data_IF_324765700114
#
_entry.id   IF_324765700114
#
_cell.length_a   1.000
_cell.length_b   1.000
_cell.length_c   1.000
_cell.angle_alpha   90.00
_cell.angle_beta   90.00
_cell.angle_gamma   90.00
#
_symmetry.space_group_name_H-M   'P 1'
#
loop_
_entity.id
_entity.type
_entity.pdbx_description
1 polymer ?
#
# COMPACT_ATOMS: atom_id res chain seq x y z
N UNK A 1 -14.37 16.91 -3.92
CA UNK A 1 -14.34 16.93 -5.46
C UNK A 1 -13.74 18.76 -5.68
N UNK A 2 -12.80 18.92 -5.75
CA UNK A 2 -12.34 20.54 -6.06
C UNK A 2 -12.40 20.46 -7.45
N UNK A 3 -13.35 21.34 -7.51
CA UNK A 3 -13.05 22.36 -8.99
C UNK A 3 -12.38 24.03 -9.02
N UNK A 4 -11.88 24.17 -10.47
CA UNK A 4 -11.54 25.40 -10.17
C UNK A 4 -12.54 26.30 -10.59
N UNK A 5 -12.08 28.13 -10.02
CA UNK A 5 -13.19 28.94 -9.33
C UNK A 5 -13.89 29.43 -10.89
N UNK A 6 -13.82 28.74 -11.69
CA UNK A 6 -13.89 29.51 -13.19
C UNK A 6 -15.33 28.81 -13.81
N UNK A 7 -15.47 27.12 -13.07
CA UNK A 7 -16.46 26.10 -13.60
C UNK A 7 -17.79 26.85 -12.22
N UNK A 8 -18.74 26.76 -13.20
CA UNK A 8 -20.31 27.63 -12.58
C UNK A 8 -20.90 26.15 -12.14
N UNK A 9 -21.76 26.53 -11.31
CA UNK A 9 -22.81 25.17 -10.56
C UNK A 9 -23.54 24.68 -11.51
N UNK A 10 -24.21 25.32 -12.46
CA UNK A 10 -25.17 24.79 -13.50
C UNK A 10 -24.19 23.56 -14.51
N UNK A 11 -22.71 24.04 -14.96
CA UNK A 11 -22.28 23.06 -15.61
C UNK A 11 -21.91 21.81 -14.79
N UNK A 12 -21.55 21.80 -13.42
CA UNK A 12 -21.31 20.78 -12.50
C UNK A 12 -22.50 20.18 -12.26
N UNK A 13 -23.64 20.75 -12.32
CA UNK A 13 -24.88 19.56 -12.62
C UNK A 13 -24.91 18.60 -14.02
N UNK A 14 -25.03 19.47 -14.50
CA UNK A 14 -24.85 18.95 -16.01
C UNK A 14 -24.41 17.53 -16.32
N UNK A 15 -22.81 17.92 -15.95
CA UNK A 15 -21.92 16.94 -15.42
C UNK A 15 -22.31 15.71 -15.04
N UNK A 16 -22.39 16.15 -13.66
CA UNK A 16 -23.21 15.12 -12.88
C UNK A 16 -24.31 14.36 -13.40
N UNK A 17 -24.95 14.87 -13.84
CA UNK A 17 -26.52 13.87 -14.64
C UNK A 17 -25.72 13.26 -16.03
N UNK A 18 -24.87 13.74 -16.59
CA UNK A 18 -24.38 12.96 -17.66
C UNK A 18 -23.67 11.59 -17.57
N UNK A 19 -23.20 11.96 -16.03
CA UNK A 19 -22.25 10.82 -15.63
C UNK A 19 -23.25 9.82 -14.66
N UNK A 20 -23.92 9.68 -14.01
CA UNK A 20 -25.41 9.04 -13.02
C UNK A 20 -24.72 7.85 -13.23
N UNK A 21 -25.16 7.37 -14.52
CA UNK A 21 -24.76 5.93 -15.14
C UNK A 21 -24.03 5.23 -14.41
N UNK A 22 -22.69 6.17 -15.33
CA UNK A 22 -21.41 5.32 -14.88
C UNK A 22 -20.61 5.45 -13.18
N UNK A 23 -21.15 6.76 -12.27
CA UNK A 23 -21.07 7.03 -11.03
C UNK A 23 -21.90 5.59 -10.23
N UNK A 24 -22.95 5.70 -10.71
CA UNK A 24 -23.62 4.06 -10.20
C UNK A 24 -23.21 2.93 -10.08
N UNK A 25 -22.29 2.51 -11.84
CA UNK A 25 -21.89 1.48 -12.35
C UNK A 25 -20.74 1.43 -10.93
N UNK A 26 -20.13 2.62 -11.28
CA UNK A 26 -18.87 2.14 -10.21
C UNK A 26 -18.91 2.33 -8.53
N UNK A 27 -19.89 3.21 -8.18
CA UNK A 27 -19.99 2.79 -6.74
C UNK A 27 -20.43 1.34 -6.24
N UNK A 28 -21.31 0.70 -7.07
CA UNK A 28 -21.71 -0.51 -6.80
C UNK A 28 -20.04 -1.53 -7.22
N UNK A 29 -19.16 -1.04 -8.52
CA UNK A 29 -17.92 -1.73 -8.19
C UNK A 29 -17.01 -1.33 -6.89
N UNK A 30 -17.04 -0.57 -6.73
CA UNK A 30 -16.02 -0.07 -5.42
C UNK A 30 -16.73 -0.75 -4.34
N UNK A 31 -18.10 -0.88 -4.31
CA UNK A 31 -18.69 -1.67 -2.86
C UNK A 31 -17.91 -3.54 -2.87
N UNK A 32 -18.02 -3.73 -3.99
CA UNK A 32 -18.07 -5.21 -4.37
C UNK A 32 -16.50 -4.86 -4.18
N UNK A 33 -15.72 -3.90 -4.61
CA UNK A 33 -14.05 -3.95 -4.07
C UNK A 33 -14.09 -3.73 -3.05
N UNK A 34 -14.69 -2.50 -1.92
CA UNK A 34 -14.87 -2.30 -0.67
C UNK A 34 -15.10 -3.64 0.11
N UNK A 35 -16.12 -4.35 -0.42
CA UNK A 35 -16.79 -5.51 0.14
C UNK A 35 -15.31 -6.88 0.24
N UNK A 36 -14.43 -6.47 -1.03
CA UNK A 36 -13.07 -7.40 -1.09
C UNK A 36 -11.96 -7.04 -0.61
N UNK A 37 -12.09 -5.33 -0.42
CA UNK A 37 -10.67 -5.00 0.29
C UNK A 37 -10.89 -4.42 1.76
N UNK A 38 -12.18 -4.79 2.33
CA UNK A 38 -12.09 -5.06 3.62
C UNK A 38 -11.47 -6.06 3.67
N UNK A 39 -10.15 -5.58 4.41
CA UNK A 39 -9.05 -6.55 4.92
C UNK A 39 -9.60 -7.61 5.79
N UNK A 40 -9.65 -9.17 5.88
CA UNK A 40 -10.54 -10.02 6.19
C UNK A 40 -9.98 -10.12 7.66
N UNK A 41 -9.70 -8.68 8.57
CA UNK A 41 -9.39 -8.22 9.68
C UNK A 41 -10.65 -8.66 10.66
N UNK A 42 -11.68 -8.79 10.01
CA UNK A 42 -13.23 -9.09 11.12
C UNK A 42 -12.53 -10.46 12.19
N UNK A 43 -12.36 -11.33 12.08
CA UNK A 43 -12.01 -11.93 12.63
C UNK A 43 -11.84 -13.52 11.91
N UNK A 44 -11.92 -14.00 10.88
CA UNK A 44 -11.78 -15.24 9.95
C UNK A 44 -10.73 -15.35 9.22
N UNK A 45 -10.40 -14.46 8.09
CA UNK A 45 -8.92 -14.25 7.51
C UNK A 45 -8.77 -13.07 7.17
N UNK A 46 -7.38 -13.41 6.70
CA UNK A 46 -6.81 -12.15 6.27
C UNK A 46 -5.64 -12.49 5.13
N UNK A 47 -6.05 -11.41 3.68
CA UNK A 47 -4.68 -11.92 2.85
C UNK A 47 -3.48 -10.88 3.48
N UNK A 48 -2.30 -11.53 3.21
CA UNK A 48 -0.92 -11.55 3.60
C UNK A 48 -0.44 -12.45 1.89
N UNK A 49 -0.16 -11.06 1.53
CA UNK A 49 1.25 -11.24 -0.01
C UNK A 49 0.45 -11.88 -1.11
N UNK A 50 -1.01 -11.50 -0.90
CA UNK A 50 -1.51 -12.40 -2.00
C UNK A 50 -2.39 -13.31 -1.90
N UNK A 51 -2.12 -14.09 -0.85
CA UNK A 51 -2.51 -15.27 -0.55
C UNK A 51 -3.37 -15.29 0.94
N UNK A 52 -4.35 -16.10 1.14
CA UNK A 52 -5.32 -16.17 2.54
C UNK A 52 -5.20 -16.92 3.02
N UNK A 53 -5.01 -15.69 4.83
CA UNK A 53 -4.38 -16.70 5.74
C UNK A 53 -5.68 -16.71 6.74
N UNK A 54 -5.69 -18.03 7.68
CA UNK A 54 -6.85 -17.79 8.56
C UNK A 54 -6.79 -16.74 9.70
N UNK A 55 -7.21 -16.42 10.25
CA UNK A 55 -6.63 -15.60 11.69
C UNK A 55 -7.45 -16.60 12.96
N UNK A 56 -6.55 -16.77 14.05
CA UNK A 56 -6.09 -17.07 15.34
C UNK A 56 -6.26 -15.63 16.02
N UNK A 57 -6.57 -16.12 17.14
CA UNK A 57 -6.88 -14.64 18.01
C UNK A 57 -6.45 -15.43 19.52
N UNK A 58 -4.79 -14.84 20.17
CA UNK A 58 -4.50 -15.32 21.73
C UNK A 58 -4.67 -14.22 22.67
N UNK A 59 -5.39 -14.30 23.65
CA UNK A 59 -5.20 -13.28 24.24
C UNK A 59 -3.94 -13.34 25.23
N UNK A 60 -3.41 -11.68 25.10
CA UNK A 60 -1.45 -11.95 25.81
C UNK A 60 -1.81 -10.61 26.33
N UNK A 61 -1.12 -10.31 27.16
CA UNK A 61 -0.27 -8.66 27.77
C UNK A 61 0.48 -8.04 26.94
N UNK A 62 0.34 -8.42 25.51
CA UNK A 62 1.02 -7.77 24.36
C UNK A 62 0.84 -8.03 23.78
N UNK A 63 0.33 -6.87 22.76
CA UNK A 63 0.11 -7.09 21.26
C UNK A 63 1.18 -7.18 20.18
N UNK A 64 1.34 -8.45 19.51
CA UNK A 64 1.97 -8.72 18.52
C UNK A 64 1.35 -9.69 17.46
N UNK A 65 1.84 -10.19 16.44
CA UNK A 65 1.54 -11.05 15.28
C UNK A 65 2.33 -12.39 15.08
N UNK A 66 2.19 -13.17 14.68
CA UNK A 66 2.95 -14.35 14.27
C UNK A 66 2.38 -14.72 12.71
N UNK A 67 3.10 -15.16 11.74
CA UNK A 67 2.58 -15.53 10.32
C UNK A 67 3.19 -17.19 10.51
N UNK A 68 2.16 -18.14 10.58
CA UNK A 68 3.02 -19.12 10.04
C UNK A 68 2.60 -19.74 8.45
N UNK A 69 3.16 -19.72 7.77
CA UNK A 69 3.54 -19.85 6.24
C UNK A 69 3.00 -21.38 5.99
N UNK A 70 3.38 -22.28 7.04
CA UNK A 70 2.75 -23.93 6.51
C UNK A 70 1.77 -23.39 6.94
N UNK A 71 1.29 -23.67 7.60
CA UNK A 71 -0.42 -24.08 8.24
C UNK A 71 -1.16 -22.46 7.63
N UNK A 72 -0.33 -21.88 6.96
CA UNK A 72 -1.37 -20.53 6.45
C UNK A 72 -2.36 -19.71 7.23
N UNK A 73 -1.77 -19.04 8.62
CA UNK A 73 -2.39 -19.18 9.53
C UNK A 73 -1.67 -17.76 10.06
N UNK A 74 -2.08 -16.65 10.47
CA UNK A 74 -1.91 -15.55 11.21
C UNK A 74 -2.40 -15.46 12.98
N UNK A 75 -1.69 -15.96 13.60
CA UNK A 75 -1.43 -15.55 14.92
C UNK A 75 -1.33 -14.01 15.46
N UNK A 76 -2.80 -13.70 15.93
CA UNK A 76 -2.73 -12.44 17.24
C UNK A 76 -2.54 -12.65 18.41
N UNK A 77 -1.51 -12.37 19.22
CA UNK A 77 -1.41 -12.08 20.15
C UNK A 77 -1.88 -10.79 20.68
N UNK A 78 -3.13 -10.80 21.77
CA UNK A 78 -3.89 -9.38 21.77
C UNK A 78 -4.37 -8.78 23.34
N UNK A 79 -3.56 -7.90 23.49
CA UNK A 79 -4.61 -7.18 25.17
C UNK A 79 -6.22 -7.59 24.91
N UNK A 80 -6.67 -7.00 24.30
CA UNK A 80 -7.92 -6.86 23.78
C UNK A 80 -8.28 -7.50 22.05
N UNK A 81 -9.52 -8.13 22.28
CA UNK A 81 -9.75 -8.67 20.55
C UNK A 81 -10.88 -8.07 20.04
N UNK A 82 -10.48 -6.72 19.65
CA UNK A 82 -11.04 -5.93 18.84
C UNK A 82 -10.98 -5.72 17.41
N UNK A 83 -11.53 -5.60 16.43
CA UNK A 83 -11.27 -5.50 14.97
C UNK A 83 -10.18 -4.20 14.80
N UNK A 84 -10.23 -3.21 15.77
CA UNK A 84 -9.06 -2.05 15.63
C UNK A 84 -8.06 -2.07 16.02
N UNK A 85 -7.80 -2.83 16.74
CA UNK A 85 -6.70 -3.86 18.15
C UNK A 85 -5.89 -4.82 16.94
N UNK A 86 -6.55 -5.56 16.36
CA UNK A 86 -6.13 -6.22 15.05
C UNK A 86 -5.31 -5.52 14.28
N UNK A 87 -6.13 -4.76 13.13
CA UNK A 87 -6.07 -3.37 12.10
C UNK A 87 -4.37 -2.98 12.90
N UNK A 88 -4.42 -2.65 13.71
CA UNK A 88 -3.21 -1.66 14.09
C UNK A 88 -1.98 -2.64 14.25
N UNK A 89 -2.45 -3.62 15.22
CA UNK A 89 -1.21 -5.00 15.15
C UNK A 89 -0.84 -5.06 13.68
N UNK A 90 -1.69 -5.70 12.70
CA UNK A 90 -1.65 -5.75 11.41
C UNK A 90 -0.73 -5.05 10.56
N UNK A 91 -1.37 -3.76 10.51
CA UNK A 91 -0.45 -2.94 9.68
C UNK A 91 0.89 -2.70 10.58
N UNK A 92 1.66 -2.50 11.67
CA UNK A 92 2.57 -2.08 12.53
C UNK A 92 3.54 -3.19 11.96
N UNK A 93 3.08 -4.55 12.16
CA UNK A 93 3.97 -5.78 11.93
C UNK A 93 4.51 -5.98 10.72
N UNK A 94 3.00 -5.47 9.29
CA UNK A 94 2.88 -5.88 8.49
C UNK A 94 4.34 -4.75 7.81
N UNK A 95 4.18 -3.60 8.20
CA UNK A 95 5.31 -2.39 8.13
C UNK A 95 6.87 -2.85 8.22
N UNK A 96 6.85 -3.49 9.08
CA UNK A 96 8.69 -4.14 9.35
C UNK A 96 8.61 -5.12 8.49
N UNK A 97 7.89 -6.27 7.93
CA UNK A 97 7.87 -7.13 7.44
C UNK A 97 8.00 -7.26 6.18
N UNK A 98 7.15 -5.79 5.56
CA UNK A 98 7.63 -5.24 4.39
C UNK A 98 8.69 -4.22 4.21
N UNK A 99 9.23 -3.64 5.09
CA UNK A 99 10.75 -2.33 5.06
C UNK A 99 11.72 -4.28 4.97
N UNK A 100 11.66 -4.96 6.20
CA UNK A 100 12.60 -6.32 5.68
C UNK A 100 12.88 -6.57 4.38
N UNK A 101 11.64 -6.86 3.48
CA UNK A 101 11.48 -7.39 2.42
C UNK A 101 12.23 -6.55 1.38
N UNK A 102 12.24 -5.06 1.71
CA UNK A 102 12.34 -4.30 0.71
C UNK A 102 14.00 -3.90 0.71
N UNK A 103 14.63 -4.34 1.86
CA UNK A 103 15.89 -4.09 2.69
C UNK A 103 16.35 -5.50 1.82
N UNK A 104 16.03 -6.45 1.73
CA UNK A 104 16.78 -7.87 1.38
C UNK A 104 16.98 -7.81 -0.06
N UNK A 105 16.07 -6.95 -0.98
CA UNK A 105 15.68 -6.83 -2.36
C UNK A 105 16.37 -5.44 -3.13
N UNK A 106 17.08 -4.72 -2.04
CA UNK A 106 17.59 -3.42 -2.17
C UNK A 106 18.89 -3.78 -2.91
N UNK A 107 19.63 -4.63 -2.15
CA UNK A 107 21.34 -4.63 -2.92
C UNK A 107 21.28 -5.19 -4.48
N UNK A 108 20.16 -6.02 -4.91
CA UNK A 108 19.98 -6.41 -6.40
C UNK A 108 19.63 -5.27 -7.09
N UNK A 109 18.75 -4.30 -6.68
CA UNK A 109 18.74 -3.15 -7.27
C UNK A 109 19.19 -1.94 -7.13
N UNK A 110 20.61 -2.15 -6.04
CA UNK A 110 21.96 -1.24 -6.26
C UNK A 110 22.45 -1.30 -7.21
N UNK A 111 23.04 -2.75 -7.11
CA UNK A 111 23.52 -2.91 -8.27
C UNK A 111 23.17 -2.83 -9.46
N UNK A 112 21.61 -3.14 -10.00
CA UNK A 112 21.22 -2.77 -11.46
C UNK A 112 21.13 -1.12 -11.85
N UNK A 113 20.60 -0.30 -10.39
CA UNK A 113 20.08 0.72 -10.97
C UNK A 113 21.54 1.86 -10.24
N UNK A 114 21.60 1.75 -8.98
CA UNK A 114 22.94 2.90 -8.70
C UNK A 114 24.38 2.99 -9.67
N UNK A 115 24.74 1.63 -9.92
CA UNK A 115 26.30 1.18 -10.80
C UNK A 115 25.53 1.92 -12.27
N UNK A 116 24.69 1.95 -12.90
CA UNK A 116 24.13 2.01 -14.27
C UNK A 116 23.96 3.81 -14.23
N UNK A 117 23.53 4.21 -12.77
CA UNK A 117 23.35 5.98 -12.76
C UNK A 117 24.27 6.90 -11.93
N UNK A 118 24.91 6.20 -11.65
CA UNK A 118 26.39 6.73 -10.04
C UNK A 118 25.27 7.60 -9.37
N UNK A 119 23.79 7.17 -8.80
CA UNK A 119 23.67 7.67 -7.83
C UNK A 119 23.01 6.85 -6.06
N UNK A 120 23.19 7.41 -5.18
CA UNK A 120 22.65 6.46 -4.01
C UNK A 120 21.20 6.11 -4.42
N UNK A 121 20.85 5.41 -3.71
CA UNK A 121 19.70 4.43 -3.63
C UNK A 121 18.63 6.02 -2.70
N UNK A 122 17.46 6.36 -3.13
CA UNK A 122 16.50 6.93 -2.41
C UNK A 122 16.29 6.44 -0.94
N UNK A 123 15.85 7.04 -0.03
CA UNK A 123 15.45 6.61 1.45
C UNK A 123 14.13 6.05 1.28
N UNK A 124 13.74 5.09 1.41
CA UNK A 124 12.68 3.97 1.65
C UNK A 124 11.69 3.87 3.02
N UNK A 125 10.72 4.37 2.98
CA UNK A 125 9.68 4.42 4.30
C UNK A 125 8.27 3.53 3.86
N UNK A 126 7.90 2.92 4.65
CA UNK A 126 6.72 2.59 4.93
C UNK A 126 5.93 2.30 5.80
N UNK A 127 4.53 3.21 5.77
CA UNK A 127 3.71 4.18 6.34
C UNK A 127 2.01 3.50 5.23
N UNK A 128 0.93 3.90 6.47
CA UNK A 128 -0.13 3.67 5.86
C UNK A 128 -0.59 5.07 5.07
N UNK A 129 -1.10 4.57 3.73
CA UNK A 129 -1.39 5.51 2.55
C UNK A 129 -3.30 5.03 2.63
N UNK A 130 -4.29 5.75 2.31
CA UNK A 130 -5.44 5.22 1.52
C UNK A 130 -5.51 5.62 0.36
N UNK A 131 -4.60 6.50 -0.64
CA UNK A 131 -5.35 7.39 -2.16
C UNK A 131 -4.19 6.90 -2.93
N UNK A 132 -2.94 6.00 -2.42
CA UNK A 132 -2.09 5.70 -3.22
C UNK A 132 -0.72 4.61 -2.64
N UNK A 133 -0.53 3.94 -3.50
CA UNK A 133 0.65 2.96 -3.26
C UNK A 133 1.71 3.16 -3.20
N UNK A 134 2.15 4.15 -3.60
CA UNK A 134 3.61 4.91 -3.55
C UNK A 134 3.68 6.38 -3.54
N UNK A 135 5.02 7.28 -3.34
CA UNK A 135 4.67 8.51 -3.58
C UNK A 135 6.41 8.60 -3.68
N UNK A 136 6.92 9.31 -4.72
CA UNK A 136 8.63 9.91 -4.81
C UNK A 136 8.59 11.14 -4.46
N UNK A 137 9.37 11.63 -3.58
CA UNK A 137 9.77 12.89 -3.40
C UNK A 137 11.18 13.51 -4.02
N UNK A 138 11.42 13.18 -5.19
CA UNK A 138 13.46 13.75 -6.20
C UNK A 138 14.06 13.97 -5.53
N UNK A 139 13.67 15.66 -4.79
CA UNK A 139 14.31 16.97 -4.07
C UNK A 139 14.56 15.95 -2.72
N UNK A 140 14.17 15.30 -2.39
CA UNK A 140 14.52 14.54 -1.42
C UNK A 140 15.42 13.08 -1.26
N UNK A 141 15.47 12.79 -2.07
CA UNK A 141 15.79 11.35 -2.30
C UNK A 141 15.00 10.42 -1.73
N UNK A 142 13.66 10.36 -1.58
CA UNK A 142 13.04 9.72 -0.87
C UNK A 142 11.50 9.03 -1.18
N UNK A 143 11.34 7.65 -0.86
CA UNK A 143 10.43 6.79 -1.71
C UNK A 143 9.47 6.67 -0.56
N UNK A 144 8.31 7.12 -0.26
CA UNK A 144 7.20 6.08 0.86
C UNK A 144 6.42 5.13 0.11
N UNK A 145 6.08 4.13 0.82
CA UNK A 145 5.33 2.82 0.23
C UNK A 145 4.26 2.74 1.27
N UNK A 146 2.66 2.25 0.32
CA UNK A 146 2.15 1.82 1.28
C UNK A 146 2.21 0.89 2.09
N UNK A 147 1.68 0.68 3.55
CA UNK A 147 2.06 -0.86 3.97
C UNK A 147 0.52 -1.72 3.74
N UNK A 148 -0.73 -1.39 2.70
CA UNK A 148 -1.50 -1.87 2.23
C UNK A 148 -0.87 -2.91 1.45
N UNK A 149 0.07 -2.46 0.38
CA UNK A 149 0.83 -3.66 -0.18
C UNK A 149 0.91 -4.93 0.43
N UNK A 150 1.01 -5.14 1.43
CA UNK A 150 1.07 -6.76 2.01
C UNK A 150 -0.03 -7.63 2.25
N UNK A 151 -1.23 -6.97 1.45
CA UNK A 151 -2.46 -7.64 0.95
C UNK A 151 -2.39 -7.94 -0.50
N UNK A 152 -1.25 -7.60 -1.05
CA UNK A 152 -1.21 -8.02 -2.22
C UNK A 152 -0.06 -8.75 -2.58
N UNK A 153 0.17 -9.46 -4.06
CA UNK A 153 1.37 -10.23 -4.19
C UNK A 153 2.74 -9.39 -4.21
N UNK A 154 3.48 -10.47 -4.03
CA UNK A 154 5.29 -9.44 -3.94
C UNK A 154 5.75 -9.13 -4.61
N UNK A 155 5.00 -9.08 -6.21
CA UNK A 155 4.79 -8.85 -7.57
C UNK A 155 4.80 -7.83 -7.54
N UNK A 156 3.81 -7.03 -6.96
CA UNK A 156 2.90 -5.63 -6.94
C UNK A 156 3.97 -4.76 -5.98
N UNK A 157 4.52 -5.40 -4.90
CA UNK A 157 5.17 -4.37 -3.99
C UNK A 157 6.85 -4.45 -4.99
N UNK A 158 7.03 -5.03 -5.91
CA UNK A 158 8.29 -5.10 -7.09
C UNK A 158 8.07 -4.14 -7.74
N UNK A 159 6.85 -3.94 -8.17
CA UNK A 159 6.54 -2.94 -9.44
C UNK A 159 6.71 -1.55 -9.17
N UNK A 160 5.81 -1.26 -8.01
CA UNK A 160 5.45 0.05 -6.81
C UNK A 160 7.02 0.45 -6.58
N UNK A 161 8.18 -0.35 -5.71
CA UNK A 161 9.44 0.04 -5.98
C UNK A 161 10.41 0.32 -7.14
N UNK A 162 9.68 -0.38 -7.95
CA UNK A 162 10.91 -0.33 -9.26
C UNK A 162 10.33 1.07 -10.00
N UNK A 163 8.97 1.52 -10.11
CA UNK A 163 8.23 2.54 -10.38
C UNK A 163 8.33 3.92 -9.67
N UNK A 164 8.90 3.38 -8.48
CA UNK A 164 9.28 4.33 -7.53
C UNK A 164 11.25 4.90 -7.37
N UNK A 165 12.11 3.49 -7.96
CA UNK A 165 13.30 4.23 -7.63
C UNK A 165 13.69 4.63 -9.63
N UNK A 166 12.48 4.18 -10.67
CA UNK A 166 13.02 5.06 -11.94
C UNK A 166 12.96 6.59 -11.96
N UNK A 167 11.74 7.32 -11.15
CA UNK A 167 11.08 8.51 -11.23
C UNK A 167 12.42 9.28 -10.79
N UNK A 168 13.38 9.43 -9.51
CA UNK A 168 14.54 9.78 -9.62
C UNK A 168 15.29 10.12 -10.72
N UNK A 169 15.50 8.85 -11.08
CA UNK A 169 16.43 9.34 -12.33
C UNK A 169 15.88 10.00 -13.84
N UNK A 170 14.70 9.42 -14.31
CA UNK A 170 14.10 10.24 -15.04
C UNK A 170 13.86 12.13 -14.80
N UNK A 171 13.51 11.94 -13.68
CA UNK A 171 13.57 13.81 -12.79
C UNK A 171 14.86 14.78 -13.48
N UNK A 172 16.23 14.01 -13.45
CA UNK A 172 17.44 14.59 -14.05
C UNK A 172 17.66 14.59 -15.41
N UNK A 173 17.21 13.79 -16.27
CA UNK A 173 17.71 13.48 -17.69
C UNK A 173 16.82 14.44 -18.15
N UNK A 174 15.86 15.41 -17.55
CA UNK A 174 15.42 16.65 -17.95
C UNK A 174 16.00 17.87 -17.39
N UNK A 175 16.98 17.57 -16.73
CA UNK A 175 18.02 19.28 -16.51
C UNK A 175 19.24 19.61 -17.27
N UNK A 176 19.06 18.93 -18.47
CA UNK A 176 20.72 19.26 -19.28
C UNK A 176 20.20 19.38 -20.55
N UNK A 177 19.70 20.20 -20.70
CA UNK A 177 19.95 21.16 -21.71
C UNK A 177 19.85 22.34 -21.72
#
# INVERSE_FOLDING_TARGET
MTCPRWVNAGDIRTFILEKEHWIVQNEKTMEKRHSATRTGLDGVSASWLGEEYQIEVIESHKSFMFIDDEAKTILFFLKENTPQEREKVFYREGAKMLKAMIEGRREEWDQKICIEHQKPLPKITVKYMTSRWGSCTPARSHISMSVRLIHYPKECLDYVLLHGLQKPVRAITHCTT
#
